data_IF_574852117162
#
_entry.id   IF_574852117162
#
_cell.length_a   1.000
_cell.length_b   1.000
_cell.length_c   1.000
_cell.angle_alpha   90.00
_cell.angle_beta   90.00
_cell.angle_gamma   90.00
#
_symmetry.space_group_name_H-M   'P 1'
#
loop_
_entity.id
_entity.type
_entity.pdbx_description
1 polymer ?
#
# COMPACT_ATOMS: atom_id res chain seq x y z
N UNK A 1 -2.64 -12.39 -21.47
CA UNK A 1 -3.20 -11.40 -19.86
C UNK A 1 -2.42 -10.46 -19.77
N UNK A 2 -2.72 -9.01 -19.50
CA UNK A 2 -1.93 -8.66 -18.97
C UNK A 2 -2.20 -8.26 -17.01
N UNK A 3 -1.03 -8.56 -16.65
CA UNK A 3 -1.26 -8.26 -14.63
C UNK A 3 -1.78 -6.94 -14.16
N UNK A 4 -2.66 -6.94 -13.24
CA UNK A 4 -2.98 -5.42 -12.65
C UNK A 4 -2.72 -5.81 -11.26
N UNK A 5 -2.02 -4.40 -10.84
CA UNK A 5 -1.61 -3.98 -9.73
C UNK A 5 -2.42 -2.93 -9.02
N UNK A 6 -2.78 -3.46 -7.42
CA UNK A 6 -3.05 -2.18 -6.97
C UNK A 6 -2.14 -1.68 -6.06
N UNK A 7 -2.10 -0.63 -6.05
CA UNK A 7 -0.91 0.53 -5.28
C UNK A 7 -1.73 1.45 -3.98
N UNK A 8 -0.93 0.81 -2.95
CA UNK A 8 -1.50 1.87 -2.19
C UNK A 8 -0.56 2.67 -1.61
N UNK A 9 -1.16 3.67 -1.64
CA UNK A 9 -0.21 5.27 -1.36
C UNK A 9 -0.72 5.81 0.17
N UNK A 10 0.20 5.96 1.28
CA UNK A 10 -0.20 6.84 2.42
C UNK A 10 0.09 8.60 2.72
N UNK A 11 -0.49 8.96 3.44
CA UNK A 11 -0.72 10.76 3.45
C UNK A 11 0.28 10.72 4.42
N UNK A 12 1.45 11.30 4.62
CA UNK A 12 2.50 11.49 3.73
C UNK A 12 3.40 10.08 2.95
N UNK A 13 3.24 10.20 2.09
CA UNK A 13 3.94 8.62 1.03
C UNK A 13 5.29 9.28 0.67
N UNK A 14 6.35 8.12 0.81
CA UNK A 14 7.94 8.40 0.11
C UNK A 14 7.54 8.51 -1.03
N UNK A 15 8.01 9.39 -1.86
CA UNK A 15 7.61 10.03 -3.29
C UNK A 15 8.54 9.06 -4.00
N UNK A 16 9.81 9.07 -3.63
CA UNK A 16 10.70 7.91 -4.61
C UNK A 16 10.39 6.37 -4.70
N UNK A 17 9.82 5.71 -3.56
CA UNK A 17 10.03 4.36 -3.17
C UNK A 17 8.23 4.41 -4.17
N UNK A 18 7.40 5.31 -4.13
CA UNK A 18 5.86 4.97 -5.00
C UNK A 18 6.54 5.40 -6.75
N UNK A 19 6.99 6.03 -6.54
CA UNK A 19 7.42 6.40 -8.31
C UNK A 19 8.63 5.18 -8.81
N UNK A 20 9.15 4.96 -8.13
CA UNK A 20 10.03 3.51 -8.75
C UNK A 20 9.21 2.59 -8.83
N UNK A 21 8.37 2.50 -7.99
CA UNK A 21 7.39 1.29 -8.83
C UNK A 21 6.60 1.27 -9.68
N UNK A 22 6.00 2.58 -9.75
CA UNK A 22 4.95 2.61 -10.82
C UNK A 22 5.97 3.41 -12.69
N UNK A 23 7.17 3.84 -12.16
CA UNK A 23 7.71 3.90 -13.32
C UNK A 23 8.25 2.34 -13.80
N UNK A 24 8.49 1.31 -12.90
CA UNK A 24 8.94 -0.22 -13.23
C UNK A 24 7.70 -0.57 -13.67
N UNK A 25 6.57 0.08 -13.41
CA UNK A 25 5.41 -0.79 -14.07
C UNK A 25 5.04 -0.48 -15.55
N UNK A 26 5.05 1.05 -15.42
CA UNK A 26 4.62 1.53 -16.81
C UNK A 26 5.96 0.75 -17.71
N UNK A 27 7.54 0.88 -17.51
CA UNK A 27 7.85 0.03 -18.63
C UNK A 27 7.84 -1.02 -18.39
N UNK A 28 7.32 -1.62 -18.07
CA UNK A 28 7.17 -3.42 -18.43
C UNK A 28 5.42 -3.71 -18.75
N UNK A 29 4.93 -3.15 -19.07
CA UNK A 29 3.43 -2.70 -19.88
C UNK A 29 2.15 -3.22 -18.55
N UNK A 30 2.45 -2.89 -17.71
CA UNK A 30 1.90 -3.78 -16.12
C UNK A 30 0.93 -2.86 -15.85
N UNK A 31 -0.48 -3.28 -15.80
CA UNK A 31 -1.35 -2.13 -15.20
C UNK A 31 -1.47 -2.18 -14.18
N UNK A 32 -1.61 -0.34 -13.76
CA UNK A 32 -1.83 -0.64 -12.14
C UNK A 32 -2.76 1.01 -11.40
N UNK A 33 -3.37 0.82 -10.52
CA UNK A 33 -3.98 1.91 -10.34
C UNK A 33 -3.82 1.82 -8.65
N UNK A 34 -3.81 3.30 -8.75
CA UNK A 34 -3.05 3.87 -7.51
C UNK A 34 -4.64 4.53 -6.26
N UNK A 35 -4.33 3.54 -5.36
CA UNK A 35 -5.41 4.34 -4.06
C UNK A 35 -4.82 4.88 -2.71
N UNK A 36 -5.67 6.17 -2.80
CA UNK A 36 -4.81 6.76 -1.43
C UNK A 36 -5.52 6.17 0.02
N UNK A 37 -4.08 5.78 0.90
CA UNK A 37 -4.96 5.55 2.25
C UNK A 37 -5.39 6.71 2.92
N UNK A 38 -7.03 7.39 2.52
CA UNK A 38 -6.70 8.65 3.34
C UNK A 38 -8.62 8.63 2.80
N UNK A 39 -9.30 9.62 3.55
CA UNK A 39 -10.38 10.28 3.17
C UNK A 39 -10.24 10.72 1.15
N UNK A 40 -9.41 11.25 0.84
CA UNK A 40 -9.53 11.93 -0.33
C UNK A 40 -8.17 11.33 -1.10
N UNK A 41 -8.54 11.22 -2.65
CA UNK A 41 -7.75 11.46 -3.25
C UNK A 41 -6.23 11.98 -3.40
N UNK A 42 -6.66 13.17 -2.73
CA UNK A 42 -5.25 14.19 -2.91
C UNK A 42 -4.98 14.03 -1.57
N UNK A 43 -2.96 13.53 -1.53
CA UNK A 43 -2.20 13.12 -0.72
C UNK A 43 -0.73 14.01 -1.31
N UNK A 44 -0.06 14.01 -0.08
CA UNK A 44 1.47 14.78 -0.30
C UNK A 44 2.53 13.53 0.07
N UNK A 45 3.91 13.86 -0.43
CA UNK A 45 4.85 12.91 -0.29
C UNK A 45 5.57 13.85 0.95
N UNK A 46 6.36 12.93 1.71
CA UNK A 46 7.30 13.71 2.96
C UNK A 46 8.01 14.98 2.32
N UNK A 47 8.01 14.86 1.37
CA UNK A 47 8.95 16.05 1.25
C UNK A 47 8.03 17.59 0.52
N UNK A 48 6.19 17.18 1.02
CA UNK A 48 5.14 18.00 0.69
C UNK A 48 4.93 18.31 -0.70
N UNK A 49 5.45 17.18 -1.51
CA UNK A 49 4.78 18.11 -2.88
C UNK A 49 3.16 17.19 -3.06
N UNK A 50 2.12 17.78 -3.57
CA UNK A 50 0.83 16.81 -3.99
C UNK A 50 1.10 16.10 -5.32
N UNK A 51 -0.31 14.53 -4.68
CA UNK A 51 -0.14 14.12 -5.55
C UNK A 51 -1.91 13.83 -5.42
N UNK A 52 -2.35 13.72 -6.77
CA UNK A 52 -3.43 13.44 -6.89
C UNK A 52 -3.57 11.58 -7.24
N UNK A 53 -3.75 10.81 -6.82
CA UNK A 53 -4.25 9.52 -6.82
C UNK A 53 -5.51 8.94 -7.62
N UNK A 54 -5.54 8.10 -8.05
CA UNK A 54 -6.88 7.36 -9.20
C UNK A 54 -8.08 7.24 -8.33
N UNK A 55 -7.71 6.60 -7.21
CA UNK A 55 -9.04 6.58 -6.10
C UNK A 55 -8.62 6.45 -4.72
N UNK A 56 -9.72 6.65 -3.97
CA UNK A 56 -9.17 6.32 -2.31
C UNK A 56 -9.27 4.71 -1.76
N UNK A 57 -9.01 4.34 -1.23
CA UNK A 57 -9.08 3.04 -0.74
C UNK A 57 -10.69 2.21 -0.27
N UNK A 58 -11.33 3.35 -0.14
CA UNK A 58 -12.89 2.87 -0.01
C UNK A 58 -13.60 2.24 -1.26
N UNK A 59 -12.75 2.04 -2.39
CA UNK A 59 -13.65 1.75 -3.61
C UNK A 59 -12.96 0.94 -4.12
N UNK A 60 -11.29 0.67 -3.47
CA UNK A 60 -10.56 -0.94 -3.45
C UNK A 60 -11.72 -1.78 -2.53
N UNK A 61 -12.03 -1.78 -1.58
CA UNK A 61 -12.73 -3.00 -0.71
C UNK A 61 -13.44 -3.32 -1.28
N UNK A 62 -13.57 -4.47 -1.08
CA UNK A 62 -14.60 -5.58 -1.68
C UNK A 62 -13.94 -5.95 -3.25
N UNK A 63 -12.85 -5.49 -4.02
CA UNK A 63 -12.74 -5.40 -5.45
C UNK A 63 -11.38 -5.99 -5.83
N UNK A 64 -10.45 -6.81 -4.82
CA UNK A 64 -9.38 -7.88 -4.61
C UNK A 64 -8.98 -8.38 -5.92
N UNK A 65 -10.44 -9.08 -6.69
CA UNK A 65 -10.42 -9.58 -7.52
C UNK A 65 -10.01 -9.26 -8.81
N UNK A 66 -9.86 -8.05 -8.64
CA UNK A 66 -9.62 -7.15 -10.40
C UNK A 66 -8.48 -7.34 -10.00
N UNK A 67 -7.37 -7.47 -9.03
CA UNK A 67 -5.99 -7.01 -9.23
C UNK A 67 -5.36 -8.64 -9.19
N UNK A 68 -4.23 -8.83 -9.15
CA UNK A 68 -3.36 -9.92 -9.15
C UNK A 68 -2.34 -9.91 -7.91
N UNK A 69 -2.03 -8.45 -7.62
CA UNK A 69 -0.81 -7.98 -6.72
C UNK A 69 -1.57 -6.70 -6.07
N UNK A 70 -0.39 -6.79 -4.83
CA UNK A 70 -1.20 -5.53 -3.70
C UNK A 70 0.45 -5.15 -3.64
N UNK A 71 0.79 -3.45 -3.63
CA UNK A 71 2.13 -3.04 -3.68
C UNK A 71 1.06 -2.29 -2.40
N UNK A 72 2.23 -1.77 -1.30
CA UNK A 72 2.29 -1.01 -0.12
C UNK A 72 3.61 0.11 -0.51
N UNK A 73 3.46 1.42 -0.61
CA UNK A 73 4.17 2.45 -0.39
C UNK A 73 3.86 2.83 0.71
N UNK A 74 5.02 2.89 1.20
CA UNK A 74 5.31 3.44 2.67
C UNK A 74 5.51 4.73 2.87
N UNK A 75 5.25 5.56 3.81
CA UNK A 75 5.70 7.25 4.19
C UNK A 75 5.29 7.46 5.48
N UNK A 76 6.11 8.58 5.49
CA UNK A 76 6.17 9.31 7.16
C UNK A 76 4.66 9.11 8.17
N UNK A 77 3.47 8.31 7.33
CA UNK A 77 2.23 8.03 7.61
C UNK A 77 2.47 6.93 8.80
N UNK A 78 3.51 5.96 8.20
CA UNK A 78 3.57 4.58 8.79
C UNK A 78 4.25 4.54 10.18
N UNK A 79 4.88 5.45 11.00
CA UNK A 79 5.33 5.66 12.16
C UNK A 79 4.60 6.38 12.99
N UNK A 80 3.44 6.78 12.48
CA UNK A 80 2.28 7.37 13.47
C UNK A 80 1.45 6.71 13.11
N UNK A 81 1.27 5.60 12.79
CA UNK A 81 -0.16 4.86 12.33
C UNK A 81 -0.96 4.97 13.76
N UNK A 82 -0.16 4.58 14.25
CA UNK A 82 -1.12 3.91 15.97
C UNK A 82 -1.87 4.89 16.37
N UNK A 83 -1.56 6.28 16.03
CA UNK A 83 -2.52 7.79 16.59
C UNK A 83 -3.59 7.08 16.04
N UNK A 84 -3.42 6.85 14.76
CA UNK A 84 -4.74 6.47 13.42
C UNK A 84 -5.02 6.14 13.25
N UNK A 85 -4.93 4.48 14.27
CA UNK A 85 -5.41 3.50 13.71
C UNK A 85 -6.74 3.36 13.37
N UNK A 86 -8.09 4.27 14.33
CA UNK A 86 -9.20 4.28 14.32
C UNK A 86 -9.85 5.40 13.47
N UNK A 87 -8.83 5.49 12.14
CA UNK A 87 -9.29 6.01 11.28
C UNK A 87 -10.19 5.28 9.88
N UNK A 88 -11.16 5.66 9.64
CA UNK A 88 -11.95 4.51 8.65
C UNK A 88 -11.27 4.10 7.40
N UNK A 89 -10.32 4.94 6.57
CA UNK A 89 -8.91 4.49 5.75
C UNK A 89 -8.15 3.62 6.19
N UNK A 90 -8.00 3.29 7.62
CA UNK A 90 -6.77 2.52 8.18
C UNK A 90 -7.30 1.35 8.76
N UNK A 91 -9.01 1.22 8.88
CA UNK A 91 -9.35 0.34 9.10
C UNK A 91 -9.54 -0.54 7.80
N UNK A 92 -9.81 0.20 6.93
CA UNK A 92 -10.16 -0.49 5.57
C UNK A 92 -9.01 -1.07 5.19
N UNK A 93 -7.62 -0.58 5.44
CA UNK A 93 -6.47 -0.99 4.84
C UNK A 93 -5.97 -2.34 5.17
N UNK A 94 -6.13 -2.87 6.68
CA UNK A 94 -6.23 -3.86 7.28
C UNK A 94 -7.05 -5.26 6.43
N UNK A 95 -8.30 -5.00 6.12
CA UNK A 95 -9.24 -5.37 5.35
C UNK A 95 -8.91 -5.71 4.39
N UNK A 96 -8.27 -4.42 3.34
CA UNK A 96 -7.91 -4.75 1.79
C UNK A 96 -6.72 -5.76 1.90
N UNK A 97 -5.58 -5.23 2.58
CA UNK A 97 -4.21 -6.78 3.11
C UNK A 97 -4.55 -7.95 3.39
N UNK A 98 -5.63 -7.95 4.03
CA UNK A 98 -5.87 -9.94 4.32
C UNK A 98 -7.07 -10.14 2.97
N UNK A 99 -7.90 -9.15 2.50
CA UNK A 99 -9.13 -9.86 1.56
C UNK A 99 -7.48 -9.77 0.43
N UNK A 100 -6.62 -9.72 0.25
CA UNK A 100 -5.39 -10.04 -0.77
C UNK A 100 -4.71 -11.37 -0.32
N UNK A 101 -3.97 -11.51 1.07
CA UNK A 101 -3.83 -12.79 1.36
C UNK A 101 -4.31 -13.68 1.43
N UNK A 102 -5.40 -14.04 1.68
CA UNK A 102 -6.35 -14.63 2.01
C UNK A 102 -6.75 -15.22 0.47
N UNK A 103 -6.48 -14.74 -0.76
CA UNK A 103 -6.51 -14.95 -1.69
C UNK A 103 -5.38 -15.49 -2.16
N UNK A 104 -4.55 -15.67 -1.56
CA UNK A 104 -3.17 -16.01 -2.57
C UNK A 104 -2.28 -14.83 -3.09
N UNK A 105 -2.70 -13.81 -3.25
CA UNK A 105 -2.32 -12.72 -4.28
C UNK A 105 -0.74 -12.23 -3.51
N UNK A 106 0.12 -11.84 -4.58
CA UNK A 106 1.51 -11.16 -4.53
C UNK A 106 0.99 -10.07 -4.14
N UNK A 107 2.11 -9.67 -2.69
CA UNK A 107 1.92 -8.78 -1.92
C UNK A 107 3.55 -7.92 -2.10
N UNK A 108 3.61 -7.07 -1.97
CA UNK A 108 4.66 -6.27 -2.35
C UNK A 108 4.97 -5.24 -1.07
N UNK A 109 6.21 -4.72 -0.88
CA UNK A 109 6.19 -3.60 -0.33
C UNK A 109 7.68 -3.93 0.30
N UNK A 110 7.87 -2.17 0.80
CA UNK A 110 9.37 -1.33 1.17
C UNK A 110 9.36 -0.52 2.19
N UNK A 111 10.57 -0.32 2.97
CA UNK A 111 10.60 -0.12 4.25
C UNK A 111 9.86 -0.83 5.37
N UNK A 112 9.22 0.25 5.76
CA UNK A 112 8.22 -0.53 7.29
C UNK A 112 6.99 -1.17 6.66
N UNK A 113 6.99 -1.62 5.46
CA UNK A 113 6.04 -2.64 4.82
C UNK A 113 5.79 -3.19 5.54
N UNK A 114 6.47 -4.20 5.80
CA UNK A 114 6.56 -5.55 6.28
C UNK A 114 5.93 -5.77 7.74
N UNK A 115 6.05 -4.64 8.67
CA UNK A 115 5.08 -4.04 9.86
C UNK A 115 3.81 -4.16 9.50
N UNK A 116 3.35 -3.11 8.87
CA UNK A 116 1.77 -3.05 8.45
C UNK A 116 1.56 -4.52 8.01
N UNK A 117 2.17 -5.34 7.39
CA UNK A 117 1.51 -6.87 6.66
C UNK A 117 1.76 -7.26 8.03
N UNK A 118 2.64 -7.54 9.15
CA UNK A 118 2.30 -8.18 10.24
C UNK A 118 1.26 -7.70 11.03
N UNK A 119 1.10 -6.33 11.60
CA UNK A 119 -0.01 -5.79 12.41
C UNK A 119 -1.08 -6.34 11.69
N UNK A 120 -1.59 -6.18 10.50
CA UNK A 120 -2.83 -7.13 9.63
C UNK A 120 -2.61 -8.44 9.94
N UNK A 121 -1.57 -9.40 10.43
CA UNK A 121 -1.73 -10.76 10.59
C UNK A 121 -1.64 -11.59 9.62
N UNK A 122 -1.12 -10.83 8.78
CA UNK A 122 -0.61 -11.85 6.87
C UNK A 122 0.48 -12.49 6.55
N UNK A 123 1.52 -12.28 7.68
CA UNK A 123 3.24 -12.58 7.60
C UNK A 123 3.80 -13.71 8.48
N UNK A 124 2.26 -14.85 8.90
CA UNK A 124 2.92 -16.08 9.69
C UNK A 124 3.58 -16.86 8.13
N UNK A 125 5.00 -17.18 8.31
CA UNK A 125 5.41 -18.60 7.17
C UNK A 125 5.82 -17.56 6.30
N UNK A 126 5.84 -16.32 6.23
CA UNK A 126 6.37 -15.64 4.76
C UNK A 126 7.83 -14.83 5.07
N UNK A 127 8.69 -15.25 4.18
CA UNK A 127 9.59 -14.24 4.45
C UNK A 127 9.47 -12.69 3.70
N UNK A 128 10.31 -12.10 4.84
CA UNK A 128 10.38 -10.62 4.51
C UNK A 128 11.50 -9.49 4.57
N UNK A 129 11.32 -8.90 3.60
CA UNK A 129 12.67 -7.97 4.07
C UNK A 129 11.97 -6.53 4.71
N UNK A 130 12.92 -6.14 5.90
CA UNK A 130 12.27 -5.00 6.47
C UNK A 130 13.31 -4.03 7.00
N UNK A 131 13.50 -2.98 7.16
CA UNK A 131 13.76 -1.41 7.59
C UNK A 131 13.99 -2.12 8.50
N UNK A 132 15.86 -1.60 9.10
CA UNK A 132 16.08 -2.45 10.31
C UNK A 132 15.95 -1.47 11.74
N UNK A 133 15.20 -0.31 11.04
CA UNK A 133 14.21 0.37 12.47
C UNK A 133 13.15 -0.52 12.89
N UNK A 134 12.47 -1.23 11.46
CA UNK A 134 11.18 -1.87 12.19
C UNK A 134 10.46 -2.75 12.52
N UNK A 135 12.02 -3.61 12.87
CA UNK A 135 12.98 -5.33 13.49
C UNK A 135 12.49 -5.25 14.66
N UNK A 136 12.42 -4.24 15.20
CA UNK A 136 12.76 -4.29 16.79
C UNK A 136 11.44 -5.07 17.50
#
# INVERSE_FOLDING_TARGET
>A
MSKRVAVLAVNPVNGFGLFQYLEAFYENKIEYKVYAVSDTVDIRTNSGIAIKTDDTIAHLKGHSDDFDALVFSCGDAVPVFAQHAGETYNVMLFEVIKAFAEKGKIMIGHCAAAMMFDMAGVTKGKRLAVHPLAKA
#
